data_IF_247815895987
#
_entry.id   IF_247815895987
#
_cell.length_a   1.000
_cell.length_b   1.000
_cell.length_c   1.000
_cell.angle_alpha   90.00
_cell.angle_beta   90.00
_cell.angle_gamma   90.00
#
_symmetry.space_group_name_H-M   'P 1'
#
loop_
_entity.id
_entity.type
_entity.pdbx_description
1 polymer ?
#
# COMPACT_ATOMS: atom_id res chain seq x y z
N UNK A 1 13.77 11.22 3.87
CA UNK A 1 13.65 10.33 4.60
C UNK A 1 14.25 8.96 4.11
N UNK A 2 15.08 8.27 4.24
CA UNK A 2 15.60 7.17 3.31
C UNK A 2 14.81 6.15 3.47
N UNK A 3 13.75 6.03 2.93
CA UNK A 3 13.28 4.62 2.92
C UNK A 3 13.91 3.10 2.49
N UNK A 4 13.21 2.40 3.45
CA UNK A 4 14.12 1.21 3.48
C UNK A 4 13.26 -0.08 4.33
N UNK A 5 13.55 -1.31 4.20
CA UNK A 5 12.79 -2.45 5.17
C UNK A 5 13.10 -2.09 6.40
N UNK A 6 12.17 -2.57 7.33
CA UNK A 6 12.15 -2.53 8.71
C UNK A 6 11.59 -1.07 9.36
N UNK A 7 12.01 0.21 8.61
CA UNK A 7 12.04 1.60 8.72
C UNK A 7 10.24 2.00 8.88
N UNK A 8 10.09 2.63 9.68
CA UNK A 8 8.50 3.32 9.94
C UNK A 8 8.65 4.68 9.08
N UNK A 9 8.25 4.60 8.24
CA UNK A 9 7.80 6.00 7.38
C UNK A 9 6.53 6.81 7.62
N UNK A 10 7.23 8.06 8.00
CA UNK A 10 5.28 9.22 8.13
C UNK A 10 5.75 9.84 7.16
N UNK A 11 4.11 10.27 6.38
CA UNK A 11 3.78 11.37 5.64
C UNK A 11 2.79 12.07 6.15
N UNK A 12 2.68 13.60 5.95
CA UNK A 12 2.04 14.28 6.36
C UNK A 12 1.08 14.77 4.96
N UNK A 13 0.19 14.38 5.02
CA UNK A 13 -0.99 14.98 3.95
C UNK A 13 -1.23 16.77 3.78
N UNK A 14 -0.49 17.38 3.14
CA UNK A 14 -0.74 18.67 2.40
C UNK A 14 -2.24 19.15 2.38
N UNK A 15 -2.62 20.09 3.46
CA UNK A 15 -4.30 21.01 3.07
C UNK A 15 -4.45 21.55 1.39
N UNK A 16 -4.33 20.74 0.25
CA UNK A 16 -4.10 21.47 -0.92
C UNK A 16 -5.54 21.32 -1.53
N UNK A 17 -6.89 20.58 -0.96
CA UNK A 17 -8.04 20.28 -1.00
C UNK A 17 -9.04 20.15 -0.45
N UNK A 18 -10.34 20.25 -0.65
CA UNK A 18 -11.53 20.16 -0.12
C UNK A 18 -11.76 18.85 0.60
N UNK A 19 -11.83 17.69 -0.48
CA UNK A 19 -11.79 16.47 0.56
C UNK A 19 -10.72 15.18 -0.21
N UNK A 20 -10.44 14.17 0.42
CA UNK A 20 -9.52 13.18 0.46
C UNK A 20 -10.39 12.04 -0.12
N UNK A 21 -9.99 11.16 -1.10
CA UNK A 21 -10.48 10.33 -1.68
C UNK A 21 -9.87 9.39 -2.23
N UNK A 22 -9.80 7.90 -2.03
CA UNK A 22 -8.62 6.90 -2.55
C UNK A 22 -7.53 7.02 -2.49
N UNK A 23 -6.60 6.63 -1.74
CA UNK A 23 -5.02 7.22 -1.18
C UNK A 23 -4.43 5.76 -1.74
N UNK A 24 -3.51 5.79 -2.25
CA UNK A 24 -2.67 4.63 -2.57
C UNK A 24 -1.49 4.94 -1.57
N UNK A 25 -0.18 3.76 -1.52
CA UNK A 25 1.03 3.98 -0.93
C UNK A 25 1.75 3.33 -2.26
N UNK A 26 2.74 4.03 -3.08
CA UNK A 26 3.21 3.36 -4.30
C UNK A 26 4.46 3.21 -3.70
N UNK A 27 5.42 1.96 -3.98
CA UNK A 27 5.98 1.83 -3.68
C UNK A 27 7.46 1.43 -4.85
N UNK A 28 8.24 1.81 -4.84
CA UNK A 28 9.37 1.50 -6.16
C UNK A 28 10.09 -0.24 -5.81
N UNK A 29 10.03 -1.41 -5.74
CA UNK A 29 10.60 -2.67 -6.09
C UNK A 29 12.19 -2.40 -6.52
N UNK A 30 13.28 -2.92 -6.10
CA UNK A 30 14.56 -2.85 -7.02
C UNK A 30 14.69 -3.62 -7.26
N UNK A 31 15.57 -3.34 -8.90
CA UNK A 31 15.91 -4.29 -9.65
C UNK A 31 16.88 -5.79 -8.89
N UNK A 32 16.59 -6.99 -9.15
CA UNK A 32 17.56 -8.05 -8.48
C UNK A 32 18.00 -8.98 -9.48
N UNK A 33 19.36 -8.97 -9.54
CA UNK A 33 19.93 -10.13 -10.43
C UNK A 33 20.25 -11.38 -9.65
N UNK A 34 20.03 -12.50 -9.59
CA UNK A 34 20.23 -13.70 -8.88
C UNK A 34 22.01 -13.77 -9.41
N UNK A 35 22.83 -13.42 -8.32
CA UNK A 35 24.34 -14.33 -8.74
C UNK A 35 24.34 -15.65 -8.30
N UNK A 36 23.77 -16.69 -8.72
CA UNK A 36 23.36 -18.25 -9.09
C UNK A 36 21.96 -18.81 -7.94
N UNK A 37 21.07 -19.33 -8.67
CA UNK A 37 20.06 -19.58 -8.00
C UNK A 37 19.05 -19.16 -8.57
N UNK A 38 17.57 -19.10 -8.11
CA UNK A 38 16.49 -18.80 -8.53
C UNK A 38 15.73 -17.72 -7.22
N UNK A 39 15.84 -16.61 -7.37
CA UNK A 39 15.18 -15.41 -6.58
C UNK A 39 13.78 -15.38 -6.79
N UNK A 40 12.74 -14.95 -5.98
CA UNK A 40 11.32 -14.58 -6.81
C UNK A 40 11.29 -14.02 -4.91
N UNK A 41 10.46 -12.40 -5.50
CA UNK A 41 9.29 -12.01 -4.20
C UNK A 41 8.27 -12.59 -3.62
N UNK A 42 8.13 -12.30 -2.31
CA UNK A 42 7.40 -13.21 -1.69
C UNK A 42 5.69 -12.64 -2.39
N UNK A 43 4.26 -14.23 -2.38
CA UNK A 43 3.01 -13.70 -3.01
C UNK A 43 2.53 -12.61 -2.19
N UNK A 44 1.87 -11.31 -3.12
CA UNK A 44 1.21 -10.60 -1.86
C UNK A 44 2.05 -9.55 -1.71
N UNK A 45 3.11 -9.62 -1.94
CA UNK A 45 4.52 -8.59 -1.93
C UNK A 45 4.22 -7.08 -1.33
N UNK A 46 3.07 -6.28 -1.86
CA UNK A 46 2.32 -5.11 -1.53
C UNK A 46 1.74 -4.80 -0.45
N UNK A 47 1.39 -6.06 0.37
CA UNK A 47 0.70 -6.16 1.13
C UNK A 47 1.66 -6.50 2.53
N UNK A 48 2.37 -7.98 1.75
CA UNK A 48 3.79 -8.12 3.10
C UNK A 48 4.65 -7.09 3.44
N UNK A 49 4.83 -6.13 2.45
CA UNK A 49 5.55 -5.00 2.98
C UNK A 49 5.05 -3.93 4.05
N UNK A 50 3.65 -4.43 4.03
CA UNK A 50 2.97 -3.17 5.46
C UNK A 50 2.52 -4.45 6.32
N UNK A 51 3.85 -3.72 8.05
CA UNK A 51 3.11 -4.09 8.72
C UNK A 51 1.88 -3.98 9.24
N UNK A 52 1.97 -2.66 9.80
CA UNK A 52 0.77 -1.85 9.71
C UNK A 52 0.63 -0.43 9.17
N UNK A 53 -0.33 0.48 8.73
CA UNK A 53 -0.61 1.92 8.56
C UNK A 53 -1.35 2.17 9.32
N UNK A 54 -1.40 3.22 10.05
CA UNK A 54 -2.09 4.29 11.16
C UNK A 54 -2.01 5.30 10.30
N UNK A 55 -3.40 5.81 10.19
CA UNK A 55 -4.01 7.25 10.29
C UNK A 55 -4.00 8.32 11.62
N UNK A 56 -3.42 9.11 11.57
CA UNK A 56 -3.51 9.84 13.12
C UNK A 56 -4.29 11.37 12.02
N UNK A 57 -5.11 12.11 12.98
CA UNK A 57 -6.00 13.13 12.68
C UNK A 57 -5.71 14.11 14.27
N UNK A 58 -4.75 15.07 14.05
CA UNK A 58 -5.01 16.11 15.40
C UNK A 58 -4.03 15.46 16.45
N UNK A 59 -2.77 14.40 16.05
CA UNK A 59 -2.18 13.57 17.08
C UNK A 59 -2.97 12.64 17.59
N UNK A 60 -4.24 12.25 17.50
CA UNK A 60 -5.08 11.02 17.94
C UNK A 60 -4.82 9.70 16.50
N UNK A 61 -5.05 8.75 17.06
CA UNK A 61 -4.80 7.46 16.02
C UNK A 61 -6.71 7.33 15.88
N UNK A 62 -7.15 7.61 14.49
CA UNK A 62 -8.32 7.15 14.10
C UNK A 62 -8.51 5.96 13.45
N UNK A 63 -7.61 5.17 12.59
CA UNK A 63 -7.83 4.20 11.73
C UNK A 63 -6.55 3.20 12.53
N UNK A 64 -6.36 2.22 12.21
CA UNK A 64 -5.09 0.99 11.95
C UNK A 64 -5.93 0.25 11.02
N UNK A 65 -5.00 -0.27 10.00
CA UNK A 65 -4.57 -1.74 9.26
C UNK A 65 -3.67 -2.12 9.32
N UNK A 66 -3.68 -3.48 8.92
CA UNK A 66 -2.44 -4.60 9.25
C UNK A 66 -2.54 -5.09 7.52
N UNK A 67 -1.55 -5.21 7.13
CA UNK A 67 -1.53 -6.14 6.03
C UNK A 67 -1.83 -6.90 5.62
N UNK A 68 -2.32 -8.20 6.45
CA UNK A 68 -2.92 -9.30 6.69
C UNK A 68 -3.46 -9.22 6.44
N UNK A 69 -4.30 -8.25 7.29
CA UNK A 69 -6.08 -7.68 7.13
C UNK A 69 -6.16 -7.36 5.96
N UNK A 70 -5.65 -6.55 5.03
CA UNK A 70 -5.71 -5.71 4.00
C UNK A 70 -6.05 -7.14 3.50
N UNK A 71 -4.94 -7.91 2.82
CA UNK A 71 -4.76 -9.09 2.29
C UNK A 71 -6.32 -10.27 2.35
N UNK A 72 -6.84 -10.37 3.60
CA UNK A 72 -7.68 -11.26 3.97
C UNK A 72 -9.09 -10.00 3.37
N UNK A 73 -9.45 -9.00 3.68
CA UNK A 73 -10.24 -7.87 3.10
C UNK A 73 -10.23 -8.01 1.85
N UNK A 74 -9.17 -8.02 0.84
CA UNK A 74 -9.62 -8.20 -0.25
C UNK A 74 -9.94 -9.55 -0.94
N UNK A 75 -9.50 -10.48 -0.45
CA UNK A 75 -10.05 -12.02 -0.95
C UNK A 75 -11.45 -11.93 -0.77
N UNK A 76 -12.23 -11.19 0.08
CA UNK A 76 -13.47 -11.30 0.43
C UNK A 76 -14.12 -10.20 -0.73
N UNK A 77 -13.83 -9.13 -0.47
CA UNK A 77 -14.53 -7.77 -1.10
C UNK A 77 -14.33 -8.21 -2.41
N UNK A 78 -13.34 -8.22 -3.01
CA UNK A 78 -12.88 -7.91 -5.00
C UNK A 78 -13.51 -9.18 -5.11
N UNK A 79 -14.17 -8.50 -6.16
CA UNK A 79 -15.01 -9.13 -7.64
C UNK A 79 -13.92 -9.97 -8.16
N UNK A 80 -14.32 -11.09 -9.06
CA UNK A 80 -13.61 -11.87 -9.56
C UNK A 80 -12.79 -11.11 -10.95
N UNK A 81 -13.38 -10.34 -11.87
CA UNK A 81 -13.25 -9.59 -12.59
C UNK A 81 -12.10 -8.57 -12.34
N UNK A 82 -12.04 -7.94 -10.88
CA UNK A 82 -11.07 -7.10 -10.75
C UNK A 82 -9.89 -7.29 -10.55
N UNK A 83 -9.67 -8.74 -9.75
CA UNK A 83 -8.53 -9.58 -9.18
C UNK A 83 -7.26 -9.71 -10.23
N UNK A 84 -6.97 -9.55 -11.79
CA UNK A 84 -6.13 -9.42 -12.30
C UNK A 84 -5.29 -8.07 -12.08
N UNK A 85 -6.80 -7.08 -12.44
CA UNK A 85 -5.64 -5.35 -12.22
C UNK A 85 -5.50 -5.47 -10.69
N UNK A 86 -5.86 -5.94 -9.88
CA UNK A 86 -5.64 -5.68 -8.49
C UNK A 86 -4.22 -5.83 -8.15
N UNK A 87 -3.98 -7.58 -8.39
CA UNK A 87 -2.97 -8.77 -8.66
C UNK A 87 -1.69 -7.68 -8.87
N UNK A 88 -1.89 -7.28 -10.54
CA UNK A 88 -0.99 -6.26 -10.88
C UNK A 88 -0.28 -4.86 -10.44
N UNK A 89 -1.07 -4.30 -9.11
CA UNK A 89 -1.13 -3.10 -8.61
C UNK A 89 -0.21 -3.56 -7.41
N UNK A 90 -0.72 -4.53 -6.68
CA UNK A 90 -0.04 -5.48 -5.69
C UNK A 90 1.71 -6.12 -5.99
N UNK A 91 1.74 -6.32 -7.33
CA UNK A 91 2.68 -7.11 -7.43
C UNK A 91 2.70 -8.76 -7.45
N UNK A 92 1.90 -9.25 -7.53
CA UNK A 92 0.88 -10.55 -6.96
C UNK A 92 1.38 -11.24 -8.78
N UNK A 93 2.54 -10.66 -9.83
CA UNK A 93 2.43 -11.43 -11.06
C UNK A 93 3.42 -12.56 -11.03
N UNK A 94 3.65 -13.68 -12.08
CA UNK A 94 4.12 -14.42 -12.46
C UNK A 94 5.84 -13.91 -12.91
N UNK A 95 6.12 -12.47 -13.05
CA UNK A 95 7.26 -11.93 -13.61
C UNK A 95 7.69 -11.65 -11.71
N UNK A 96 7.64 -11.53 -10.97
CA UNK A 96 7.94 -11.06 -9.58
C UNK A 96 7.93 -12.44 -8.82
N UNK A 97 6.69 -13.50 -8.58
CA UNK A 97 6.60 -14.20 -7.86
C UNK A 97 6.86 -15.72 -8.66
N UNK A 98 6.99 -16.18 -9.75
CA UNK A 98 7.32 -17.63 -10.74
C UNK A 98 8.39 -18.24 -10.01
N UNK A 99 8.94 -19.22 -10.69
CA UNK A 99 9.89 -19.77 -10.41
C UNK A 99 10.83 -19.87 -11.14
N UNK A 100 12.28 -19.58 -10.57
CA UNK A 100 13.07 -19.68 -11.85
C UNK A 100 13.48 -18.46 -12.43
N UNK A 101 13.15 -17.45 -11.66
CA UNK A 101 13.57 -16.17 -12.06
C UNK A 101 14.99 -15.48 -11.92
N UNK A 102 15.91 -15.28 -12.82
CA UNK A 102 17.00 -15.01 -12.68
C UNK A 102 17.61 -13.36 -12.38
N UNK A 103 16.58 -12.52 -13.12
CA UNK A 103 16.87 -11.71 -13.04
C UNK A 103 15.46 -10.43 -12.95
N UNK A 104 14.57 -9.99 -11.82
CA UNK A 104 13.46 -9.49 -11.45
C UNK A 104 13.50 -7.75 -11.80
N UNK A 105 13.15 -7.29 -12.67
CA UNK A 105 13.26 -5.95 -12.88
C UNK A 105 11.95 -5.17 -12.03
N UNK A 106 12.97 -3.43 -11.68
CA UNK A 106 11.95 -3.11 -11.15
C UNK A 106 11.53 -2.52 -11.45
N UNK A 107 9.89 -2.51 -10.45
CA UNK A 107 8.70 -2.48 -10.38
C UNK A 107 7.88 -1.60 -10.16
N UNK A 108 7.07 -0.79 -10.15
CA UNK A 108 5.73 0.02 -9.17
C UNK A 108 5.23 -0.41 -8.91
N UNK A 109 4.63 -0.15 -7.50
CA UNK A 109 3.52 -1.14 -7.09
C UNK A 109 1.84 0.26 -6.52
N UNK A 110 1.65 -0.16 -6.33
CA UNK A 110 0.93 1.12 -6.19
C UNK A 110 -0.71 0.07 -5.50
N UNK A 111 -0.40 0.12 -4.13
CA UNK A 111 -1.42 -0.31 -2.84
C UNK A 111 -2.36 0.47 -2.34
N UNK A 112 -3.51 0.40 -2.56
CA UNK A 112 -5.01 0.99 -2.28
C UNK A 112 -5.14 0.86 -0.37
N UNK A 113 -4.66 2.04 0.04
CA UNK A 113 -5.55 1.73 1.82
C UNK A 113 -6.65 2.18 1.22
N UNK A 114 -7.44 1.46 2.41
CA UNK A 114 -8.79 0.83 2.67
C UNK A 114 -9.44 1.82 4.03
N UNK A 115 -9.09 2.96 4.45
CA UNK A 115 -9.74 3.54 5.50
C UNK A 115 -11.16 4.38 5.31
N UNK A 116 -12.00 4.03 6.15
CA UNK A 116 -13.41 4.74 6.04
C UNK A 116 -13.80 6.01 4.90
N UNK A 117 -12.63 6.82 4.67
CA UNK A 117 -13.11 8.20 3.65
C UNK A 117 -12.85 7.16 2.21
N UNK A 118 -12.01 6.51 2.50
CA UNK A 118 -11.73 5.52 0.89
C UNK A 118 -12.67 4.62 0.23
N UNK A 119 -13.68 4.23 1.03
CA UNK A 119 -14.71 3.50 0.97
C UNK A 119 -15.85 4.24 -0.08
N UNK A 120 -16.37 5.58 0.46
CA UNK A 120 -18.01 5.80 -0.23
C UNK A 120 -17.10 7.32 -0.30
N UNK A 121 -17.41 8.01 -1.58
CA UNK A 121 -17.23 9.56 -1.60
C UNK A 121 -18.30 10.32 -1.05
N UNK A 122 -19.53 9.89 -0.44
CA UNK A 122 -20.11 10.72 1.02
C UNK A 122 -19.54 10.80 2.07
N UNK A 123 -18.33 9.33 2.54
CA UNK A 123 -17.57 9.78 3.47
C UNK A 123 -15.90 9.99 3.76
N UNK A 124 -15.85 11.32 2.05
CA UNK A 124 -14.68 11.88 1.80
C UNK A 124 -14.53 12.45 3.01
N UNK A 125 -12.83 12.66 3.59
CA UNK A 125 -12.88 13.41 4.36
C UNK A 125 -12.40 15.04 3.89
N UNK A 126 -13.18 15.22 4.70
CA UNK A 126 -12.81 16.95 4.54
C UNK A 126 -11.51 17.69 5.72
N UNK A 127 -10.48 18.02 4.49
CA UNK A 127 -9.35 18.31 5.19
C UNK A 127 -9.74 20.10 6.11
N UNK A 128 -10.62 20.90 6.22
CA UNK A 128 -10.53 21.84 6.55
C UNK A 128 -10.89 22.21 8.14
N UNK A 129 -10.43 20.67 9.21
CA UNK A 129 -10.27 20.55 10.31
C UNK A 129 -9.22 21.34 10.88
N UNK A 130 -9.67 22.41 11.90
CA UNK A 130 -8.89 23.36 11.81
C UNK A 130 -7.61 23.31 12.89
N UNK A 131 -7.20 22.22 12.63
CA UNK A 131 -5.98 21.75 13.05
C UNK A 131 -4.57 20.36 13.53
N UNK A 132 -5.38 19.31 12.32
CA UNK A 132 -4.76 18.02 12.06
C UNK A 132 -3.76 18.23 10.37
N UNK A 133 -2.52 18.01 10.69
CA UNK A 133 -1.80 17.12 9.70
C UNK A 133 -2.07 15.83 9.84
N UNK A 134 -2.27 14.82 8.88
CA UNK A 134 -2.91 13.72 9.00
C UNK A 134 -1.54 13.13 8.67
N UNK A 135 -0.80 12.78 9.65
CA UNK A 135 0.04 11.63 9.12
C UNK A 135 0.12 10.39 9.11
N UNK A 136 0.06 9.88 7.82
CA UNK A 136 0.22 8.51 7.64
C UNK A 136 1.70 7.52 7.77
N UNK A 137 1.40 7.07 8.72
CA UNK A 137 3.00 6.25 8.96
C UNK A 137 2.81 4.78 8.30
N UNK A 138 3.47 3.93 7.52
CA UNK A 138 3.59 2.86 6.83
C UNK A 138 4.95 2.53 7.49
#
# INVERSE_FOLDING_TARGET
MATDFGKKVSCTISRNGDLIHKTYLEVTLPEITATGGSVAWVKDIGHQLIDNVNLEIGGQEIDKHYGDWMNIWQDLTLAPGLKPGFNTMIGNTPALTGPNLTDIPSTELYIPLQFWFCRNAGLALQQQTRNSAVPICA
#
